data_IF_907934710996
#
_entry.id   IF_907934710996
#
_cell.length_a   1.000
_cell.length_b   1.000
_cell.length_c   1.000
_cell.angle_alpha   90.00
_cell.angle_beta   90.00
_cell.angle_gamma   90.00
#
_symmetry.space_group_name_H-M   'P 1'
#
loop_
_entity.id
_entity.type
_entity.pdbx_description
1 polymer ?
#
# COMPACT_ATOMS: atom_id res chain seq x y z
N UNK A 1 -5.98 -3.59 -14.95
CA UNK A 1 -5.37 -2.69 -14.72
C UNK A 1 -5.31 -1.84 -16.13
N UNK A 2 -4.55 -2.11 -17.43
CA UNK A 2 -4.13 -0.68 -17.86
C UNK A 2 -5.39 -0.48 -18.57
N UNK A 3 -6.53 -0.66 -18.27
CA UNK A 3 -8.02 -0.45 -19.14
C UNK A 3 -8.32 0.58 -18.06
N UNK A 4 -8.38 0.86 -16.74
CA UNK A 4 -8.42 1.55 -15.41
C UNK A 4 -7.83 2.66 -15.11
N UNK A 5 -6.45 2.77 -16.14
CA UNK A 5 -5.86 4.11 -16.29
C UNK A 5 -6.64 5.28 -16.80
N UNK A 6 -6.94 6.41 -16.12
CA UNK A 6 -7.75 7.00 -16.02
C UNK A 6 -8.97 7.36 -15.74
N UNK A 7 -9.61 5.88 -14.93
CA UNK A 7 -11.06 5.98 -14.58
C UNK A 7 -10.79 6.67 -12.76
N UNK A 8 -11.88 7.12 -12.35
CA UNK A 8 -12.24 7.63 -10.84
C UNK A 8 -11.77 6.29 -10.30
N UNK A 9 -11.83 5.47 -10.70
CA UNK A 9 -11.42 4.22 -9.57
C UNK A 9 -10.36 3.41 -9.76
N UNK A 10 -9.01 4.60 -10.34
CA UNK A 10 -7.45 3.95 -9.81
C UNK A 10 -7.12 4.16 -8.98
N UNK A 11 -7.62 5.01 -7.77
CA UNK A 11 -7.29 4.63 -6.56
C UNK A 11 -7.87 3.16 -5.55
N UNK A 12 -8.65 2.37 -5.87
CA UNK A 12 -9.25 1.31 -6.11
C UNK A 12 -7.94 0.16 -6.36
N UNK A 13 -7.75 0.57 -7.70
CA UNK A 13 -6.78 -0.16 -8.37
C UNK A 13 -5.55 -0.42 -7.89
N UNK A 14 -5.02 1.00 -7.31
CA UNK A 14 -4.17 0.92 -6.84
C UNK A 14 -4.04 0.13 -5.04
N UNK A 15 -5.30 0.25 -4.79
CA UNK A 15 -5.17 -0.31 -3.12
C UNK A 15 -4.82 -1.77 -3.34
N UNK A 16 -5.64 -2.44 -4.28
CA UNK A 16 -5.60 -4.10 -4.96
C UNK A 16 -4.33 -4.60 -5.35
N UNK A 17 -3.50 -3.55 -5.74
CA UNK A 17 -2.23 -3.74 -5.89
C UNK A 17 -1.51 -3.83 -5.13
N UNK A 18 -1.84 -3.16 -3.94
CA UNK A 18 -1.18 -3.44 -2.57
C UNK A 18 -1.57 -4.66 -1.76
N UNK A 19 -2.33 -4.93 -1.95
CA UNK A 19 -2.69 -6.63 -2.19
C UNK A 19 -2.07 -7.38 -2.16
N UNK A 20 -1.74 -7.12 -3.92
CA UNK A 20 -0.74 -8.00 -4.52
C UNK A 20 0.81 -8.01 -3.73
N UNK A 21 1.24 -7.09 -3.66
CA UNK A 21 2.16 -7.26 -2.70
C UNK A 21 2.36 -7.53 -0.76
N UNK A 22 1.25 -7.96 -0.46
CA UNK A 22 0.94 -8.77 1.07
C UNK A 22 0.91 -7.55 1.68
N UNK A 23 0.33 -6.48 1.39
CA UNK A 23 -0.25 -5.44 2.51
C UNK A 23 -1.72 -5.25 2.26
N UNK A 24 -2.11 -5.96 4.25
CA UNK A 24 -3.46 -6.17 4.54
C UNK A 24 -4.51 -4.92 4.76
N UNK A 25 -5.67 -4.77 4.74
CA UNK A 25 -6.59 -3.43 5.12
C UNK A 25 -5.68 -3.19 6.42
N UNK A 26 -6.15 -1.79 6.19
CA UNK A 26 -6.16 -0.71 7.69
C UNK A 26 -7.15 -0.37 7.79
N UNK A 27 -8.39 -0.81 7.88
CA UNK A 27 -9.22 0.02 8.36
C UNK A 27 -9.98 0.18 9.83
N UNK A 28 -9.39 -1.08 10.89
CA UNK A 28 -9.13 -0.64 12.27
C UNK A 28 -8.46 -0.41 13.06
N UNK A 29 -8.11 0.39 14.36
CA UNK A 29 -6.97 1.17 15.01
C UNK A 29 -5.85 -0.16 14.71
N UNK A 30 -6.52 -1.58 14.83
CA UNK A 30 -5.28 -2.67 15.66
C UNK A 30 -4.74 -3.17 14.21
N UNK A 31 -5.25 -2.68 12.87
CA UNK A 31 -4.45 -3.11 11.98
C UNK A 31 -3.46 -2.18 11.33
N UNK A 32 -3.60 -1.16 11.91
CA UNK A 32 -2.59 0.10 11.78
C UNK A 32 -1.26 -0.27 12.18
N UNK A 33 -0.18 0.09 11.22
CA UNK A 33 1.20 0.04 12.45
C UNK A 33 1.55 0.96 13.57
N UNK A 34 0.33 2.07 13.86
CA UNK A 34 0.56 2.95 14.72
C UNK A 34 -0.80 3.50 14.88
N UNK A 35 -1.41 4.24 16.05
CA UNK A 35 -2.66 5.01 16.60
C UNK A 35 -2.79 6.23 15.26
N UNK A 36 -1.86 6.59 14.92
CA UNK A 36 -1.45 7.99 14.05
C UNK A 36 -0.49 7.42 12.81
N UNK A 37 -0.89 6.45 12.22
CA UNK A 37 -0.13 6.30 10.89
C UNK A 37 -0.74 7.16 9.81
N UNK A 38 0.08 7.95 8.94
CA UNK A 38 -0.12 8.70 8.13
C UNK A 38 -1.80 8.06 6.89
N UNK A 39 -1.92 9.11 6.09
CA UNK A 39 -2.71 8.22 5.25
C UNK A 39 -2.19 7.51 4.32
N UNK A 40 -2.98 6.13 3.84
CA UNK A 40 -2.40 5.82 3.34
C UNK A 40 -3.46 4.38 2.34
N UNK A 41 -3.38 4.47 0.85
CA UNK A 41 -4.02 3.71 0.26
C UNK A 41 -4.51 2.21 0.71
N UNK A 42 -4.12 1.62 1.86
CA UNK A 42 -5.03 0.54 2.16
C UNK A 42 -5.70 0.68 3.60
N UNK A 43 -5.67 2.17 3.68
CA UNK A 43 -6.62 2.45 4.92
C UNK A 43 -7.78 3.07 4.01
N UNK A 44 -9.39 2.76 4.01
CA UNK A 44 -10.29 2.94 3.39
C UNK A 44 -10.62 4.55 3.90
N UNK A 45 -10.57 5.10 2.52
CA UNK A 45 -11.20 6.34 1.94
C UNK A 45 -10.18 7.58 2.68
N UNK A 46 -9.03 6.99 3.38
CA UNK A 46 -7.54 8.00 3.66
C UNK A 46 -7.04 9.17 3.01
N UNK A 47 -6.54 8.20 1.42
CA UNK A 47 -6.44 8.69 0.38
C UNK A 47 -6.96 8.36 -1.21
N UNK A 48 -6.64 9.44 -1.83
CA UNK A 48 -7.45 9.32 -3.18
C UNK A 48 -5.99 8.67 -4.41
N UNK A 49 -5.05 9.15 -3.72
CA UNK A 49 -3.92 8.75 -4.46
C UNK A 49 -2.57 8.33 -3.76
N UNK A 50 -1.37 7.42 -4.40
CA UNK A 50 -0.45 6.73 -3.47
C UNK A 50 0.56 8.22 -2.69
N UNK A 51 0.75 7.71 -0.90
CA UNK A 51 1.31 8.57 -0.30
C UNK A 51 2.61 8.70 0.04
N UNK A 52 3.57 9.17 0.82
CA UNK A 52 4.54 8.85 1.32
C UNK A 52 4.40 7.24 2.16
N UNK A 53 3.38 7.34 3.23
CA UNK A 53 3.15 6.07 3.43
C UNK A 53 3.18 4.88 3.33
N UNK A 54 2.13 5.07 1.42
CA UNK A 54 2.87 3.82 1.23
C UNK A 54 3.76 3.13 0.35
N UNK A 55 4.74 4.62 0.15
CA UNK A 55 6.36 4.01 -0.48
C UNK A 55 6.88 3.14 0.96
N UNK A 56 6.88 3.99 1.88
CA UNK A 56 7.65 3.65 2.75
C UNK A 56 7.33 1.97 3.65
N UNK A 57 6.10 2.03 3.39
CA UNK A 57 5.19 0.29 3.45
C UNK A 57 5.87 -0.62 2.98
N UNK A 58 5.67 -0.10 1.03
CA UNK A 58 6.34 -1.34 -0.08
C UNK A 58 8.12 -1.36 0.33
N UNK A 59 9.25 0.06 0.76
CA UNK A 59 10.23 -0.19 1.08
C UNK A 59 10.12 -1.37 2.09
N UNK A 60 9.67 -1.26 3.51
CA UNK A 60 10.16 -2.13 4.13
C UNK A 60 9.76 -3.77 4.01
N UNK A 61 8.31 -3.89 3.54
CA UNK A 61 8.27 -5.02 3.04
C UNK A 61 9.09 -5.82 2.12
N UNK A 62 9.53 -4.60 0.90
CA UNK A 62 10.89 -5.48 0.00
C UNK A 62 12.19 -5.05 1.17
N UNK A 63 12.18 -4.71 2.18
CA UNK A 63 13.37 -4.67 2.96
C UNK A 63 13.88 -6.18 3.86
N UNK A 64 12.20 -6.29 4.55
CA UNK A 64 12.18 -7.57 4.73
C UNK A 64 12.59 -8.86 4.46
N UNK A 65 12.33 -9.07 3.28
CA UNK A 65 12.81 -10.25 2.19
C UNK A 65 14.22 -9.84 1.08
N UNK A 66 14.96 -8.98 1.47
CA UNK A 66 15.91 -8.40 0.59
C UNK A 66 16.95 -9.17 1.03
N UNK A 67 17.17 -10.14 1.85
CA UNK A 67 18.11 -11.15 2.52
C UNK A 67 17.92 -12.70 2.03
N UNK A 68 16.97 -13.04 1.78
CA UNK A 68 16.60 -14.08 0.74
C UNK A 68 17.01 -13.67 -0.98
N UNK A 69 17.27 -12.70 -1.42
CA UNK A 69 17.80 -12.50 -2.43
C UNK A 69 19.17 -11.99 -2.90
N UNK A 70 20.03 -12.54 -3.82
CA UNK A 70 21.47 -12.06 -3.98
C UNK A 70 20.83 -11.10 -5.47
N UNK A 71 20.80 -9.63 -5.06
CA UNK A 71 20.27 -9.21 -6.30
C UNK A 71 21.40 -8.77 -6.84
N UNK A 72 22.10 -8.48 -8.32
CA UNK A 72 23.30 -8.65 -8.75
C UNK A 72 23.72 -6.97 -8.92
#
# INVERSE_FOLDING_TARGET
>A
MVQTIDQEILHIVAHEIGHGFGLPDFYEPQDKPTEKFPPAIMMAGSAMEITDSDGWMLRRAYESIMDRYSFK
#
